data_IF_855101273359
#
_entry.id   IF_855101273359
#
_cell.length_a   1.000
_cell.length_b   1.000
_cell.length_c   1.000
_cell.angle_alpha   90.00
_cell.angle_beta   90.00
_cell.angle_gamma   90.00
#
_symmetry.space_group_name_H-M   'P 1'
#
loop_
_entity.id
_entity.type
_entity.pdbx_description
1 polymer ?
#
# COMPACT_ATOMS: atom_id res chain seq x y z
N UNK A 1 -27.36 8.93 -6.12
CA UNK A 1 -26.76 7.48 -6.38
C UNK A 1 -27.87 6.71 -5.94
N UNK A 2 -28.89 6.07 -6.55
CA UNK A 2 -29.65 5.36 -6.09
C UNK A 2 -29.75 3.82 -6.30
N UNK A 3 -28.46 3.01 -6.46
CA UNK A 3 -28.16 1.93 -6.27
C UNK A 3 -27.22 1.52 -5.19
N UNK A 4 -26.94 2.54 -4.44
CA UNK A 4 -25.90 2.46 -3.16
C UNK A 4 -26.80 1.56 -1.74
N UNK A 5 -27.72 1.72 -1.68
CA UNK A 5 -28.73 1.05 -0.83
C UNK A 5 -28.81 -0.46 -1.07
N UNK A 6 -29.42 -0.30 -2.32
CA UNK A 6 -29.29 -2.14 -2.62
C UNK A 6 -28.37 -2.95 -3.28
N UNK A 7 -26.42 -1.95 -3.28
CA UNK A 7 -25.68 -2.84 -2.97
C UNK A 7 -25.64 -3.40 -1.53
N UNK A 8 -25.73 -2.27 -0.76
CA UNK A 8 -25.51 -2.48 0.82
C UNK A 8 -25.92 -3.34 1.62
N UNK A 9 -27.25 -3.90 0.69
CA UNK A 9 -28.36 -4.51 1.18
C UNK A 9 -28.43 -5.82 0.96
N UNK A 10 -27.34 -6.18 -0.45
CA UNK A 10 -26.76 -7.93 -0.66
C UNK A 10 -25.18 -7.88 -0.48
N UNK A 11 -24.46 -7.05 0.16
CA UNK A 11 -23.24 -7.05 -0.06
C UNK A 11 -23.11 -7.60 1.46
N UNK A 12 -22.45 -8.99 1.44
CA UNK A 12 -21.80 -9.85 2.45
C UNK A 12 -20.29 -9.36 3.52
N UNK A 13 -20.36 -8.60 4.46
CA UNK A 13 -18.87 -8.06 4.93
C UNK A 13 -18.04 -9.22 4.97
N UNK A 14 -16.54 -9.31 4.60
CA UNK A 14 -15.35 -9.93 4.68
C UNK A 14 -15.45 -10.20 6.29
N UNK A 15 -14.98 -11.00 6.84
CA UNK A 15 -14.91 -11.11 8.10
C UNK A 15 -12.87 -10.85 8.19
N UNK A 16 -12.02 -11.44 7.65
CA UNK A 16 -10.57 -11.30 7.79
C UNK A 16 -10.48 -12.03 8.97
N UNK A 17 -9.81 -10.92 10.14
CA UNK A 17 -9.27 -10.69 11.43
C UNK A 17 -10.31 -11.01 11.99
N UNK A 18 -11.31 -10.35 11.77
CA UNK A 18 -12.75 -9.89 12.83
C UNK A 18 -12.49 -8.89 13.65
N UNK A 19 -11.60 -8.18 13.75
CA UNK A 19 -11.27 -6.84 14.87
C UNK A 19 -12.44 -5.64 14.38
N UNK A 20 -12.25 -5.44 13.04
CA UNK A 20 -13.03 -4.34 12.07
C UNK A 20 -14.98 -4.89 11.91
N UNK A 21 -14.94 -6.13 12.23
CA UNK A 21 -16.12 -6.51 12.32
C UNK A 21 -17.30 -6.82 13.54
N UNK A 22 -18.11 -6.01 13.77
CA UNK A 22 -19.34 -6.12 14.86
C UNK A 22 -20.13 -7.10 14.65
N UNK A 23 -20.39 -8.16 15.85
CA UNK A 23 -21.16 -8.92 15.64
C UNK A 23 -22.62 -8.56 15.27
N UNK A 24 -23.48 -7.36 15.96
CA UNK A 24 -24.74 -7.47 15.70
C UNK A 24 -25.45 -6.40 15.17
N UNK A 25 -24.13 -5.50 14.11
CA UNK A 25 -24.86 -4.27 13.82
C UNK A 25 -24.28 -4.81 11.69
N UNK A 26 -23.21 -5.28 11.22
CA UNK A 26 -22.51 -5.81 10.17
C UNK A 26 -23.32 -6.66 9.48
N UNK A 27 -23.18 -7.27 8.11
CA UNK A 27 -24.12 -8.13 7.82
C UNK A 27 -23.00 -9.40 7.46
N UNK A 28 -22.79 -10.01 8.30
CA UNK A 28 -21.13 -10.89 7.82
C UNK A 28 -21.99 -12.55 8.51
N UNK A 29 -23.18 -12.63 8.72
CA UNK A 29 -23.47 -14.20 8.73
C UNK A 29 -24.44 -14.99 7.08
N UNK A 30 -23.40 -15.59 6.87
CA UNK A 30 -23.27 -16.17 5.29
C UNK A 30 -25.00 -16.71 5.29
N UNK A 31 -25.95 -15.99 5.51
CA UNK A 31 -27.84 -16.73 5.22
C UNK A 31 -28.15 -15.88 3.95
N UNK A 32 -29.07 -16.68 3.43
CA UNK A 32 -29.90 -16.42 1.93
C UNK A 32 -29.64 -14.67 1.12
N UNK A 33 -29.83 -13.81 2.48
CA UNK A 33 -29.57 -12.83 2.59
C UNK A 33 -28.46 -12.40 3.67
N UNK A 34 -27.27 -11.86 3.58
CA UNK A 34 -26.71 -11.50 4.54
C UNK A 34 -27.23 -10.57 5.99
N UNK A 35 -26.70 -10.76 6.82
CA UNK A 35 -27.11 -10.29 7.86
C UNK A 35 -26.75 -10.13 9.08
N UNK A 36 -27.21 -9.45 10.15
CA UNK A 36 -25.40 -9.26 11.99
C UNK A 36 -26.80 -10.62 12.63
N UNK A 37 -26.10 -11.14 12.96
CA UNK A 37 -26.07 -12.21 14.55
C UNK A 37 -27.16 -12.17 14.96
N UNK A 38 -27.87 -13.03 15.46
CA UNK A 38 -29.17 -12.80 16.19
C UNK A 38 -28.02 -13.20 17.39
N UNK A 39 -28.97 -12.01 19.39
CA UNK A 39 -28.46 -12.72 20.19
C UNK A 39 -29.27 -13.68 20.56
N UNK A 40 -28.72 -14.77 21.68
CA UNK A 40 -29.43 -15.79 22.21
C UNK A 40 -30.31 -14.89 23.53
N UNK A 41 -29.56 -13.64 23.85
CA UNK A 41 -30.53 -13.01 25.11
C UNK A 41 -30.29 -11.76 24.94
N UNK A 42 -31.58 -10.92 25.36
CA UNK A 42 -32.00 -9.69 25.63
C UNK A 42 -30.84 -8.71 26.18
N UNK A 43 -29.88 -8.91 27.34
CA UNK A 43 -28.63 -8.45 27.51
C UNK A 43 -27.19 -9.16 26.97
N UNK A 44 -26.78 -8.22 26.00
CA UNK A 44 -25.66 -8.42 25.74
C UNK A 44 -24.80 -7.17 25.15
N UNK A 45 -23.93 -7.79 25.33
CA UNK A 45 -22.68 -6.25 24.64
C UNK A 45 -22.51 -6.37 23.25
N UNK A 46 -23.19 -4.64 23.14
CA UNK A 46 -23.09 -3.91 22.06
C UNK A 46 -22.13 -3.80 20.76
N UNK A 47 -20.94 -4.08 21.89
CA UNK A 47 -19.56 -3.69 21.14
C UNK A 47 -18.77 -5.05 20.28
N UNK A 48 -19.46 -6.03 21.00
CA UNK A 48 -18.90 -7.20 20.44
C UNK A 48 -18.34 -7.65 18.84
N UNK A 49 -17.26 -7.66 18.97
CA UNK A 49 -16.11 -7.99 18.04
C UNK A 49 -16.29 -9.30 17.34
N UNK A 50 -16.42 -9.50 16.14
CA UNK A 50 -16.11 -10.99 15.44
C UNK A 50 -14.84 -11.57 15.95
N UNK A 51 -13.85 -10.81 16.25
CA UNK A 51 -12.30 -11.60 16.81
C UNK A 51 -12.76 -12.10 18.34
N UNK A 52 -13.52 -11.32 19.10
CA UNK A 52 -13.65 -12.03 20.48
C UNK A 52 -14.02 -13.21 20.82
N UNK A 53 -15.30 -13.54 19.68
CA UNK A 53 -15.60 -14.93 19.24
C UNK A 53 -14.79 -16.20 18.47
N UNK A 54 -13.53 -15.88 18.39
CA UNK A 54 -12.82 -16.73 17.88
C UNK A 54 -12.00 -17.00 18.93
N UNK A 55 -10.88 -18.03 18.90
CA UNK A 55 -9.59 -18.24 20.03
C UNK A 55 -8.26 -17.98 19.21
N UNK A 56 -7.47 -16.72 19.66
CA UNK A 56 -6.53 -16.15 19.03
C UNK A 56 -5.78 -16.95 18.96
N UNK A 57 -5.54 -18.45 19.73
CA UNK A 57 -4.42 -19.38 19.43
C UNK A 57 -4.73 -20.35 18.55
N UNK A 58 -5.97 -20.69 18.46
CA UNK A 58 -6.28 -21.65 17.33
C UNK A 58 -6.77 -21.17 16.23
N UNK A 59 -6.92 -20.18 16.48
CA UNK A 59 -7.43 -19.32 15.12
C UNK A 59 -8.72 -19.97 14.62
N UNK A 60 -9.10 -20.73 15.51
CA UNK A 60 -10.93 -21.53 15.05
C UNK A 60 -12.12 -20.69 16.09
N UNK A 61 -13.39 -21.32 15.82
CA UNK A 61 -14.45 -20.64 16.72
C UNK A 61 -14.25 -20.98 17.97
N UNK A 62 -14.44 -19.86 19.14
CA UNK A 62 -14.73 -20.67 20.07
C UNK A 62 -16.02 -20.99 20.54
N UNK A 63 -16.75 -22.56 20.43
CA UNK A 63 -17.98 -22.99 19.96
C UNK A 63 -18.75 -22.73 21.53
N UNK A 64 -17.94 -22.95 23.10
CA UNK A 64 -18.63 -22.99 23.67
C UNK A 64 -19.41 -21.39 23.90
N UNK A 65 -18.27 -20.18 23.84
CA UNK A 65 -19.11 -19.31 23.88
C UNK A 65 -19.92 -18.66 22.46
N UNK A 66 -19.72 -19.03 21.68
CA UNK A 66 -20.69 -19.07 20.20
C UNK A 66 -22.15 -19.21 21.10
N UNK A 67 -22.32 -20.67 21.20
CA UNK A 67 -23.66 -21.15 22.28
C UNK A 67 -23.91 -20.48 23.34
N UNK A 68 -23.39 -19.58 23.96
CA UNK A 68 -23.83 -18.67 25.04
C UNK A 68 -24.18 -17.93 24.18
N UNK A 69 -23.78 -16.85 23.15
CA UNK A 69 -23.92 -15.35 22.96
C UNK A 69 -24.84 -15.48 21.63
N UNK A 70 -25.22 -16.61 21.14
CA UNK A 70 -25.71 -16.32 19.48
C UNK A 70 -26.88 -17.71 19.60
N UNK A 71 -27.82 -16.70 18.80
CA UNK A 71 -29.01 -17.99 17.96
C UNK A 71 -28.19 -19.33 17.80
N UNK A 72 -29.01 -20.59 18.25
CA UNK A 72 -28.31 -21.73 17.47
C UNK A 72 -28.40 -22.04 15.95
N UNK A 73 -29.18 -21.09 15.70
CA UNK A 73 -29.36 -20.97 14.20
C UNK A 73 -28.41 -20.21 13.17
N UNK A 74 -27.41 -19.75 14.27
CA UNK A 74 -26.35 -18.81 13.64
C UNK A 74 -25.23 -19.16 13.62
N UNK A 75 -24.93 -20.54 14.55
CA UNK A 75 -24.19 -21.43 14.89
C UNK A 75 -23.10 -22.26 13.36
N UNK A 76 -24.21 -22.56 13.04
CA UNK A 76 -23.72 -23.94 11.83
C UNK A 76 -23.40 -22.89 10.54
N UNK A 77 -24.20 -21.73 10.44
CA UNK A 77 -23.67 -20.69 9.29
C UNK A 77 -21.98 -20.57 9.52
N UNK A 78 -21.78 -19.73 11.02
CA UNK A 78 -20.26 -19.55 11.63
C UNK A 78 -19.55 -20.62 11.50
N UNK A 79 -19.65 -21.69 11.46
CA UNK A 79 -19.02 -22.83 11.45
C UNK A 79 -18.44 -22.96 10.01
N UNK A 80 -19.20 -23.21 9.02
CA UNK A 80 -19.40 -22.99 7.66
C UNK A 80 -18.20 -22.59 6.85
N UNK A 81 -17.83 -21.26 7.69
CA UNK A 81 -17.25 -20.29 7.12
C UNK A 81 -15.97 -19.84 8.52
N UNK A 82 -14.78 -20.55 8.12
CA UNK A 82 -13.65 -20.41 8.94
C UNK A 82 -12.57 -19.08 8.21
N UNK A 83 -11.64 -18.16 8.53
CA UNK A 83 -10.88 -17.01 7.85
C UNK A 83 -10.13 -17.64 6.88
N UNK A 84 -9.69 -19.45 7.90
CA UNK A 84 -8.85 -20.04 6.41
C UNK A 84 -9.71 -20.14 5.31
N UNK A 85 -11.22 -21.07 5.37
CA UNK A 85 -11.61 -21.54 4.62
C UNK A 85 -12.03 -20.49 3.44
N UNK A 86 -12.27 -18.97 3.45
CA UNK A 86 -12.07 -18.32 2.57
C UNK A 86 -11.17 -17.76 1.47
N UNK A 87 -9.53 -17.93 2.36
CA UNK A 87 -8.92 -18.30 1.10
C UNK A 87 -8.47 -19.70 0.38
N UNK A 88 -8.48 -20.30 0.99
CA UNK A 88 -8.87 -21.87 0.55
C UNK A 88 -9.52 -21.89 -0.82
N UNK A 89 -11.16 -21.51 -0.38
CA UNK A 89 -12.35 -21.69 -1.50
C UNK A 89 -11.66 -20.33 -2.26
N UNK A 90 -11.15 -19.48 -2.24
CA UNK A 90 -10.40 -18.29 -3.53
C UNK A 90 -9.69 -18.83 -4.14
N UNK A 91 -8.51 -20.00 -3.09
CA UNK A 91 -7.95 -20.07 -4.42
C UNK A 91 -8.38 -21.43 -5.03
N UNK A 92 -9.35 -22.43 -4.20
CA UNK A 92 -9.71 -23.08 -5.13
C UNK A 92 -10.66 -22.81 -6.52
N UNK A 93 -11.18 -21.91 -6.11
CA UNK A 93 -12.21 -21.18 -7.09
C UNK A 93 -11.11 -20.41 -8.07
N UNK A 94 -9.85 -19.90 -8.01
CA UNK A 94 -8.81 -19.59 -8.90
C UNK A 94 -8.48 -20.75 -9.49
N UNK A 95 -7.88 -21.97 -9.14
CA UNK A 95 -7.47 -23.28 -9.68
C UNK A 95 -8.36 -23.75 -11.06
N UNK A 96 -9.58 -23.29 -10.20
CA UNK A 96 -11.08 -24.10 -11.52
C UNK A 96 -11.11 -23.48 -12.24
N UNK A 97 -10.34 -22.15 -12.25
CA UNK A 97 -10.67 -21.07 -13.30
C UNK A 97 -9.53 -21.98 -14.06
N UNK A 98 -9.52 -22.42 -15.27
CA UNK A 98 -8.55 -22.95 -16.55
C UNK A 98 -7.67 -21.39 -16.79
N UNK A 99 -6.24 -21.21 -16.18
CA UNK A 99 -5.59 -20.12 -16.36
C UNK A 99 -5.96 -19.26 -17.28
N UNK A 100 -6.66 -18.21 -17.47
CA UNK A 100 -6.99 -17.40 -18.43
C UNK A 100 -5.64 -17.71 -19.37
N UNK A 101 -6.53 -17.96 -20.46
CA UNK A 101 -4.85 -18.29 -21.94
C UNK A 101 -4.78 -16.59 -21.99
N UNK A 102 -3.62 -16.36 -21.48
CA UNK A 102 -2.56 -15.60 -21.39
C UNK A 102 -2.00 -15.68 -22.75
N UNK A 103 -2.61 -14.74 -23.72
CA UNK A 103 -2.03 -14.51 -25.23
C UNK A 103 -0.49 -13.69 -24.86
N UNK A 104 0.31 -14.54 -25.14
CA UNK A 104 1.86 -13.63 -25.10
C UNK A 104 1.91 -12.72 -25.59
N UNK A 105 3.09 -11.67 -25.32
CA UNK A 105 3.74 -11.91 -24.60
C UNK A 105 3.16 -11.36 -23.08
N UNK A 106 3.75 -12.30 -21.98
CA UNK A 106 3.49 -11.97 -20.57
C UNK A 106 4.39 -10.75 -20.05
N UNK A 107 4.22 -9.89 -19.06
CA UNK A 107 4.98 -9.13 -18.60
C UNK A 107 5.50 -9.71 -17.55
N UNK A 108 4.73 -10.86 -17.04
CA UNK A 108 5.47 -11.41 -15.47
C UNK A 108 6.99 -11.68 -14.89
N UNK A 109 7.55 -12.22 -15.75
CA UNK A 109 8.81 -12.18 -16.11
C UNK A 109 9.92 -10.67 -16.14
N UNK A 110 9.31 -9.53 -16.73
CA UNK A 110 9.67 -8.33 -16.77
C UNK A 110 9.44 -7.98 -15.62
N UNK A 111 8.71 -8.31 -14.77
CA UNK A 111 7.82 -6.92 -13.39
C UNK A 111 9.10 -8.12 -12.52
N UNK A 112 9.02 -9.03 -12.56
CA UNK A 112 9.69 -9.79 -11.85
C UNK A 112 11.34 -9.08 -11.72
N UNK A 113 12.19 -9.17 -12.17
CA UNK A 113 13.26 -8.23 -12.41
C UNK A 113 13.09 -7.17 -12.46
N UNK A 114 12.44 -6.63 -12.12
CA UNK A 114 12.47 -5.04 -11.83
C UNK A 114 13.17 -4.98 -10.49
N UNK A 115 13.03 -5.93 -9.82
CA UNK A 115 13.31 -5.77 -8.20
C UNK A 115 14.85 -6.04 -7.79
N UNK A 116 15.60 -6.45 -8.86
CA UNK A 116 16.65 -6.85 -9.19
C UNK A 116 17.79 -5.39 -9.51
N UNK A 117 16.77 -4.59 -10.03
CA UNK A 117 17.65 -3.35 -10.63
C UNK A 117 18.28 -2.16 -9.54
N UNK A 118 19.47 -1.91 -9.87
CA UNK A 118 20.40 -1.49 -8.66
C UNK A 118 19.75 0.47 -8.99
N UNK A 119 18.34 0.34 -8.02
CA UNK A 119 18.37 1.79 -7.98
C UNK A 119 17.58 2.16 -6.63
N UNK A 120 16.86 3.25 -6.30
CA UNK A 120 15.82 3.71 -5.06
C UNK A 120 14.65 2.64 -5.29
N UNK A 121 13.96 2.28 -4.03
CA UNK A 121 12.47 1.48 -4.18
C UNK A 121 11.58 2.43 -4.77
N UNK A 122 11.53 3.44 -4.50
CA UNK A 122 10.39 4.28 -5.45
C UNK A 122 10.42 3.88 -6.48
N UNK A 123 11.49 4.31 -7.17
CA UNK A 123 11.49 3.78 -8.53
C UNK A 123 11.60 2.79 -8.98
N UNK A 124 12.34 1.63 -8.45
CA UNK A 124 11.49 0.20 -8.75
C UNK A 124 9.72 0.04 -8.83
N UNK A 125 9.41 0.87 -7.65
CA UNK A 125 7.82 0.74 -8.20
C UNK A 125 7.27 1.45 -9.22
N UNK A 126 7.84 2.49 -9.27
CA UNK A 126 7.26 3.39 -10.61
C UNK A 126 7.62 2.66 -11.91
N UNK A 127 8.83 1.78 -12.13
CA UNK A 127 9.11 1.12 -13.24
C UNK A 127 8.17 -0.70 -13.35
N UNK A 128 7.48 -1.13 -11.49
CA UNK A 128 6.59 -1.95 -11.95
C UNK A 128 5.60 -1.62 -12.16
N UNK A 129 4.69 -0.40 -11.92
CA UNK A 129 3.54 0.21 -11.82
C UNK A 129 3.38 0.57 -13.55
N UNK A 130 4.76 0.97 -14.28
CA UNK A 130 4.89 1.03 -15.92
C UNK A 130 4.37 0.26 -16.54
N UNK A 131 4.94 -1.09 -16.28
CA UNK A 131 4.55 -2.29 -16.70
C UNK A 131 3.60 -3.14 -16.32
N UNK A 132 3.08 -2.62 -15.41
CA UNK A 132 1.78 -3.00 -15.54
C UNK A 132 0.72 -2.18 -15.94
N UNK A 133 0.98 -1.15 -16.17
CA UNK A 133 0.10 0.01 -17.19
C UNK A 133 -1.04 0.73 -15.99
N UNK A 134 0.19 0.99 -14.96
CA UNK A 134 -0.95 1.81 -13.55
C UNK A 134 0.01 2.86 -13.63
N UNK A 135 0.35 3.53 -14.62
CA UNK A 135 1.17 4.80 -14.47
C UNK A 135 -0.21 6.05 -15.00
N UNK A 136 0.24 6.78 -13.95
CA UNK A 136 -0.77 8.39 -14.43
C UNK A 136 -0.40 8.85 -16.03
N UNK A 137 -1.02 8.58 -16.73
CA UNK A 137 -1.07 8.99 -18.58
C UNK A 137 -2.43 9.62 -18.70
N UNK A 138 -2.45 10.09 -19.42
CA UNK A 138 -3.74 11.12 -20.18
C UNK A 138 -4.46 10.28 -20.23
N UNK A 139 -4.26 9.01 -21.56
CA UNK A 139 -5.36 7.93 -22.25
C UNK A 139 -5.66 7.32 -20.90
N UNK A 140 -4.90 6.63 -19.84
CA UNK A 140 -5.36 6.20 -18.13
C UNK A 140 -6.44 6.92 -17.75
N UNK A 141 -6.10 8.16 -17.43
CA UNK A 141 -7.02 8.95 -16.80
C UNK A 141 -8.61 9.26 -17.25
N UNK A 142 -8.06 8.96 -18.77
CA UNK A 142 -9.92 9.35 -19.45
C UNK A 142 -10.09 8.06 -19.34
N UNK A 143 -9.85 6.91 -19.36
CA UNK A 143 -10.22 5.16 -19.26
C UNK A 143 -10.78 5.21 -18.23
N UNK A 144 -10.18 6.05 -17.39
CA UNK A 144 -10.96 6.08 -15.35
C UNK A 144 -11.44 6.92 -15.07
N UNK A 145 -11.93 7.73 -16.33
CA UNK A 145 -12.95 9.18 -16.23
C UNK A 145 -12.56 10.07 -14.83
N UNK A 146 -11.18 10.25 -14.67
CA UNK A 146 -10.45 10.95 -14.01
C UNK A 146 -10.39 12.24 -15.31
N UNK A 147 -10.29 12.02 -16.30
CA UNK A 147 -10.07 13.44 -17.42
C UNK A 147 -10.45 13.32 -18.44
N UNK A 148 -11.08 14.39 -19.15
CA UNK A 148 -11.33 14.63 -20.58
C UNK A 148 -10.38 14.02 -21.46
N UNK A 149 -9.06 14.71 -21.24
CA UNK A 149 -8.63 14.80 -22.24
C UNK A 149 -7.31 13.23 -22.44
N UNK A 150 -7.40 13.13 -23.65
CA UNK A 150 -6.20 11.89 -23.78
C UNK A 150 -4.94 12.47 -24.12
N UNK A 151 -5.01 13.70 -25.11
CA UNK A 151 -3.65 14.63 -25.31
C UNK A 151 -2.41 14.56 -24.99
N UNK A 152 -1.36 14.25 -24.86
CA UNK A 152 -0.07 14.41 -24.65
C UNK A 152 0.51 16.00 -24.16
N UNK A 153 0.42 16.32 -22.69
CA UNK A 153 0.54 17.86 -22.71
C UNK A 153 2.09 18.17 -22.74
N UNK A 154 3.00 17.69 -23.23
CA UNK A 154 4.38 17.73 -23.55
C UNK A 154 4.17 17.90 -25.47
N UNK A 155 3.52 17.10 -26.23
CA UNK A 155 3.55 17.36 -27.33
C UNK A 155 1.99 17.38 -28.56
N UNK A 156 1.25 17.33 -27.14
CA UNK A 156 -0.09 17.30 -28.38
C UNK A 156 -0.23 16.79 -28.85
N UNK A 157 0.02 14.89 -29.25
CA UNK A 157 -0.15 13.99 -29.58
C UNK A 157 -1.98 13.16 -28.56
N UNK A 158 -2.54 13.14 -29.90
CA UNK A 158 -4.14 12.74 -29.26
C UNK A 158 -4.00 11.78 -28.14
N UNK A 159 -3.19 10.96 -28.07
CA UNK A 159 -3.01 9.52 -27.10
C UNK A 159 -2.19 9.17 -26.51
N UNK A 160 -2.17 10.01 -25.12
CA UNK A 160 -0.83 9.76 -23.91
C UNK A 160 -0.78 8.05 -23.54
N UNK A 161 0.10 7.26 -23.74
CA UNK A 161 -0.48 5.73 -23.41
C UNK A 161 1.26 5.97 -22.51
N UNK A 162 1.53 4.99 -21.56
CA UNK A 162 2.70 5.06 -20.95
C UNK A 162 3.92 4.67 -22.08
N UNK A 163 3.72 3.99 -22.91
CA UNK A 163 4.40 3.81 -24.00
C UNK A 163 5.09 4.99 -24.65
N UNK A 164 4.00 5.54 -25.13
CA UNK A 164 3.96 7.46 -25.55
C UNK A 164 4.70 8.22 -25.02
N UNK A 165 4.90 8.14 -22.96
CA UNK A 165 5.04 9.04 -22.74
C UNK A 165 6.78 8.71 -22.40
N UNK A 166 6.91 7.38 -22.17
CA UNK A 166 8.57 6.90 -22.01
C UNK A 166 9.64 7.12 -23.07
N UNK A 167 8.95 6.59 -24.03
CA UNK A 167 9.93 5.58 -25.41
C UNK A 167 8.98 6.47 -26.71
N UNK A 168 7.87 7.16 -26.77
CA UNK A 168 7.53 7.68 -28.39
C UNK A 168 7.85 8.94 -28.30
N UNK A 169 7.75 10.04 -27.59
CA UNK A 169 7.39 11.27 -27.59
C UNK A 169 8.50 11.62 -27.75
N UNK A 170 8.78 12.61 -28.51
CA UNK A 170 10.11 13.19 -29.41
C UNK A 170 11.13 13.55 -27.90
N UNK A 171 10.80 14.09 -26.89
CA UNK A 171 11.36 14.59 -26.06
C UNK A 171 11.94 13.00 -25.29
N UNK A 172 11.72 12.36 -25.56
CA UNK A 172 11.93 11.15 -24.34
C UNK A 172 12.59 9.73 -25.22
N UNK A 173 12.83 8.91 -23.74
CA UNK A 173 13.88 8.20 -23.76
C UNK A 173 14.48 6.81 -24.83
N UNK A 174 13.46 6.76 -25.83
CA UNK A 174 13.52 5.97 -27.45
C UNK A 174 14.67 6.83 -28.10
N UNK A 175 14.53 7.72 -27.86
CA UNK A 175 15.97 8.74 -28.97
C UNK A 175 16.97 8.88 -28.15
N UNK A 176 17.17 8.80 -26.79
CA UNK A 176 18.25 8.68 -26.06
C UNK A 176 18.74 7.14 -25.97
N UNK A 177 17.87 5.97 -25.87
CA UNK A 177 18.28 4.79 -25.96
C UNK A 177 19.23 4.50 -27.44
N UNK A 178 17.97 4.79 -28.21
CA UNK A 178 18.51 3.99 -29.83
C UNK A 178 19.87 4.94 -30.19
N UNK A 179 19.91 6.74 -29.98
CA UNK A 179 21.23 7.15 -29.88
C UNK A 179 22.07 6.47 -29.21
N UNK A 180 21.84 6.35 -27.90
CA UNK A 180 22.82 5.94 -26.80
C UNK A 180 23.57 4.81 -27.89
N UNK A 181 23.21 3.89 -28.17
CA UNK A 181 23.43 2.30 -28.84
C UNK A 181 24.17 2.61 -30.55
N UNK A 182 23.87 3.59 -31.25
CA UNK A 182 24.06 3.56 -32.48
C UNK A 182 25.71 4.46 -32.57
N UNK A 183 25.69 5.65 -31.53
CA UNK A 183 27.02 6.30 -30.92
C UNK A 183 28.02 6.07 -29.79
N UNK A 184 27.71 4.51 -29.55
CA UNK A 184 28.52 3.89 -28.76
C UNK A 184 28.45 4.82 -27.51
N UNK A 185 27.88 5.29 -26.67
CA UNK A 185 26.97 6.12 -25.13
C UNK A 185 27.79 5.49 -24.43
N UNK A 186 28.69 5.99 -23.33
CA UNK A 186 29.28 5.23 -22.49
C UNK A 186 28.30 4.66 -21.33
N UNK A 187 28.68 2.82 -20.64
CA UNK A 187 27.63 2.23 -19.83
C UNK A 187 27.10 3.18 -18.60
N UNK A 188 27.71 4.54 -18.09
CA UNK A 188 27.70 5.10 -16.92
C UNK A 188 26.34 5.86 -17.66
N UNK A 189 26.32 6.49 -18.70
CA UNK A 189 24.17 7.09 -18.84
C UNK A 189 23.59 6.20 -18.85
N UNK A 190 23.56 4.60 -19.28
CA UNK A 190 22.39 3.19 -19.05
C UNK A 190 22.48 3.07 -17.78
N UNK A 191 23.43 3.48 -16.89
CA UNK A 191 22.76 3.37 -15.64
C UNK A 191 22.39 4.02 -14.70
N UNK A 192 22.28 5.21 -15.36
CA UNK A 192 21.00 6.62 -15.23
C UNK A 192 19.71 6.69 -15.42
N UNK A 193 19.56 5.26 -16.61
CA UNK A 193 18.27 5.44 -17.22
C UNK A 193 16.73 5.58 -15.97
N UNK A 194 17.21 4.01 -14.86
CA UNK A 194 15.94 4.32 -13.79
C UNK A 194 15.84 5.64 -13.55
N UNK A 195 16.55 6.49 -12.94
CA UNK A 195 16.14 7.88 -12.99
C UNK A 195 15.35 8.68 -14.21
N UNK A 196 16.58 9.23 -15.24
CA UNK A 196 16.06 9.40 -15.87
C UNK A 196 14.21 9.27 -16.42
N UNK A 197 13.70 7.76 -16.66
CA UNK A 197 12.21 7.69 -16.44
C UNK A 197 11.41 8.14 -15.46
N UNK A 198 12.17 8.04 -14.25
CA UNK A 198 11.42 8.60 -13.10
C UNK A 198 11.07 10.43 -12.99
N UNK A 199 11.90 11.36 -13.25
CA UNK A 199 12.00 12.70 -13.95
C UNK A 199 11.32 13.22 -15.15
N UNK A 200 11.28 12.23 -15.94
CA UNK A 200 10.37 12.22 -16.79
C UNK A 200 9.45 12.08 -16.85
N UNK A 201 8.69 11.05 -15.83
CA UNK A 201 7.27 11.05 -15.46
C UNK A 201 7.07 11.91 -14.38
N UNK A 202 7.92 12.64 -13.57
CA UNK A 202 7.79 13.52 -12.17
C UNK A 202 7.65 14.80 -13.15
N UNK A 203 7.97 15.43 -14.26
CA UNK A 203 7.99 16.56 -14.77
C UNK A 203 6.74 17.10 -15.65
N UNK A 204 6.45 15.28 -16.05
CA UNK A 204 5.10 15.60 -17.25
C UNK A 204 3.70 15.61 -15.88
N UNK A 205 3.77 15.02 -14.91
CA UNK A 205 3.22 14.84 -13.71
C UNK A 205 2.78 16.33 -12.96
N UNK A 206 4.05 17.20 -12.93
CA UNK A 206 3.99 18.45 -12.31
C UNK A 206 3.31 19.36 -13.14
N UNK A 207 3.50 18.99 -14.32
CA UNK A 207 3.26 20.27 -15.39
C UNK A 207 1.17 19.86 -15.70
N UNK A 208 1.27 18.42 -15.80
CA UNK A 208 -0.29 18.09 -15.67
C UNK A 208 -1.36 18.96 -14.72
N UNK A 209 -0.37 18.64 -13.36
CA UNK A 209 -1.24 19.07 -12.33
C UNK A 209 -1.01 20.09 -11.46
N UNK A 210 0.11 21.15 -11.99
CA UNK A 210 0.70 22.20 -11.14
C UNK A 210 0.77 22.99 -12.32
N UNK A 211 0.53 22.79 -13.81
CA UNK A 211 0.76 23.50 -14.80
C UNK A 211 2.61 24.10 -14.39
N UNK A 212 3.32 23.42 -13.98
CA UNK A 212 4.84 23.61 -13.88
C UNK A 212 5.59 22.91 -15.07
N UNK A 213 5.88 23.95 -16.10
CA UNK A 213 6.83 23.39 -17.21
C UNK A 213 8.28 23.30 -16.62
N UNK A 214 8.99 22.35 -16.48
CA UNK A 214 10.47 21.78 -15.79
C UNK A 214 11.03 21.73 -17.36
N UNK A 215 11.81 22.43 -17.80
CA UNK A 215 13.20 22.26 -18.90
C UNK A 215 13.82 20.86 -18.49
N UNK A 216 13.78 20.29 -20.46
CA UNK A 216 14.65 18.98 -20.04
C UNK A 216 15.88 19.08 -19.21
N UNK A 217 16.65 20.10 -20.03
CA UNK A 217 17.75 20.18 -19.36
C UNK A 217 17.84 19.45 -17.87
N UNK A 218 17.19 20.66 -16.94
CA UNK A 218 17.11 20.58 -15.49
C UNK A 218 16.64 19.13 -15.09
N UNK A 219 15.80 18.10 -15.84
CA UNK A 219 15.38 17.31 -15.63
C UNK A 219 16.55 16.24 -15.45
N UNK A 220 17.46 16.20 -16.76
CA UNK A 220 19.10 15.37 -16.92
C UNK A 220 19.61 15.51 -15.56
N UNK A 221 19.67 17.13 -15.73
CA UNK A 221 20.78 17.53 -14.27
C UNK A 221 20.12 16.48 -13.02
N UNK A 222 18.78 16.52 -12.86
CA UNK A 222 18.01 16.48 -11.72
C UNK A 222 18.36 14.92 -11.29
N UNK A 223 18.10 14.04 -12.27
CA UNK A 223 18.60 12.77 -12.85
C UNK A 223 19.28 12.29 -12.34
N UNK A 224 20.70 12.65 -13.29
CA UNK A 224 21.95 12.41 -12.55
C UNK A 224 22.91 12.62 -11.34
N UNK A 225 22.28 13.38 -10.63
CA UNK A 225 22.84 14.24 -9.47
C UNK A 225 22.10 13.26 -8.21
N UNK A 226 20.70 12.69 -8.66
CA UNK A 226 19.88 11.78 -7.59
C UNK A 226 20.36 10.42 -7.64
N UNK A 227 21.42 10.39 -8.96
CA UNK A 227 21.41 8.62 -9.39
C UNK A 227 23.01 8.73 -8.52
N UNK A 228 24.31 9.75 -8.79
CA UNK A 228 25.15 9.57 -8.09
C UNK A 228 24.56 9.81 -6.71
N UNK A 229 24.16 10.93 -5.81
CA UNK A 229 23.93 10.90 -4.65
C UNK A 229 23.49 9.25 -4.02
N UNK A 230 22.38 8.60 -4.55
CA UNK A 230 22.03 7.45 -4.54
C UNK A 230 23.08 6.35 -4.52
N UNK A 231 24.52 6.53 -5.06
CA UNK A 231 25.55 5.82 -4.96
C UNK A 231 26.29 5.97 -3.98
N UNK A 232 26.62 7.10 -3.76
CA UNK A 232 27.72 7.82 -2.98
C UNK A 232 26.88 7.27 -1.67
N UNK A 233 25.78 7.26 -1.31
CA UNK A 233 24.45 6.35 -0.26
C UNK A 233 25.18 5.31 0.14
N UNK A 234 25.24 4.21 -0.97
CA UNK A 234 25.50 2.86 -0.96
C UNK A 234 27.15 2.62 -0.72
N UNK A 235 27.65 3.61 -0.90
CA UNK A 235 29.39 3.19 -0.79
C UNK A 235 29.61 3.93 1.28
N UNK A 236 29.16 4.75 0.88
CA UNK A 236 28.89 5.18 2.85
C UNK A 236 28.61 3.75 3.67
N UNK A 237 27.60 3.08 3.06
CA UNK A 237 26.99 2.07 4.12
C UNK A 237 27.86 0.77 3.61
N UNK A 238 28.62 0.57 2.62
CA UNK A 238 29.94 -0.28 2.33
C UNK A 238 31.36 -0.08 2.88
N UNK A 239 31.27 1.10 3.54
CA UNK A 239 32.82 1.76 4.12
C UNK A 239 32.69 1.73 5.80
N UNK A 240 31.46 1.46 6.48
CA UNK A 240 30.93 0.81 7.05
C UNK A 240 31.54 -0.26 7.24
N UNK A 241 32.15 -1.33 7.63
CA UNK A 241 32.90 -2.57 7.72
C UNK A 241 32.26 -3.74 7.43
N UNK A 242 31.80 -4.40 6.39
CA UNK A 242 31.16 -5.57 6.25
C UNK A 242 31.08 -6.08 7.81
N UNK A 243 30.47 -5.79 8.83
CA UNK A 243 29.57 -7.19 9.26
C UNK A 243 28.40 -7.16 8.55
N UNK A 244 28.14 -8.51 8.19
CA UNK A 244 27.49 -9.31 7.36
C UNK A 244 26.40 -8.77 8.00
N UNK A 245 25.29 -8.44 7.79
CA UNK A 245 24.01 -8.48 8.61
C UNK A 245 23.12 -9.68 7.64
N UNK A 246 23.60 -10.83 7.99
CA UNK A 246 22.89 -11.42 8.72
C UNK A 246 21.41 -10.89 8.69
N UNK A 247 20.29 -11.50 8.58
CA UNK A 247 18.96 -10.87 9.12
C UNK A 247 19.31 -11.51 10.56
N UNK A 248 19.05 -10.13 11.27
CA UNK A 248 19.25 -10.69 12.64
C UNK A 248 18.82 -12.38 12.75
N UNK A 249 19.22 -13.02 13.76
CA UNK A 249 18.80 -14.34 13.76
C UNK A 249 17.93 -13.80 14.74
N UNK A 250 16.81 -13.75 14.59
CA UNK A 250 15.27 -13.14 15.06
C UNK A 250 15.99 -12.89 16.80
N UNK A 251 16.55 -11.35 17.33
CA UNK A 251 17.08 -11.18 18.30
C UNK A 251 15.88 -10.16 18.92
N UNK A 252 15.42 -11.07 19.77
CA UNK A 252 13.79 -11.01 20.28
C UNK A 252 14.47 -9.26 21.20
N UNK A 253 14.37 -8.27 21.02
CA UNK A 253 14.70 -7.30 22.07
C UNK A 253 15.33 -7.57 23.33
N UNK A 254 16.31 -7.14 23.97
CA UNK A 254 16.02 -7.92 25.11
C UNK A 254 15.94 -6.23 25.87
N UNK A 255 14.37 -6.10 25.65
CA UNK A 255 13.78 -5.04 26.14
C UNK A 255 12.52 -4.67 25.89
N UNK A 256 11.72 -3.88 26.53
CA UNK A 256 10.21 -3.05 26.07
C UNK A 256 10.58 -2.22 25.11
N UNK A 257 9.74 -2.38 23.58
CA UNK A 257 9.48 -2.08 22.62
C UNK A 257 8.39 -1.13 22.61
N UNK A 258 9.06 0.30 22.52
CA UNK A 258 7.94 1.49 22.40
C UNK A 258 7.85 1.87 20.87
N UNK A 259 7.21 1.85 19.97
CA UNK A 259 6.63 2.43 18.77
C UNK A 259 5.71 3.58 18.66
N UNK A 260 5.97 4.82 17.75
CA UNK A 260 5.32 5.80 18.35
C UNK A 260 4.66 6.69 16.69
N UNK A 261 4.28 7.38 16.77
CA UNK A 261 3.68 7.53 15.40
C UNK A 261 2.74 9.10 15.86
N UNK A 262 2.98 10.12 14.72
CA UNK A 262 2.14 11.38 15.05
C UNK A 262 0.69 11.90 13.60
N UNK A 263 -0.44 12.32 13.99
CA UNK A 263 -0.85 12.59 13.00
C UNK A 263 -0.89 14.18 12.45
N UNK A 264 -1.15 14.49 11.58
CA UNK A 264 -0.67 16.12 11.46
C UNK A 264 -1.29 16.71 10.23
N UNK A 265 -1.98 17.81 10.08
CA UNK A 265 -2.29 18.33 8.32
C UNK A 265 -2.38 19.82 8.85
N UNK A 266 -2.17 20.55 7.87
CA UNK A 266 -1.92 22.10 8.05
C UNK A 266 -2.58 23.04 8.27
N UNK A 267 -4.10 22.30 7.98
CA UNK A 267 -5.03 23.40 8.61
C UNK A 267 -5.80 22.67 9.40
N UNK A 268 -5.43 21.55 10.37
CA UNK A 268 -6.20 21.13 11.69
C UNK A 268 -5.84 22.08 12.34
N UNK A 269 -7.03 22.19 13.90
CA UNK A 269 -6.48 22.52 14.87
C UNK A 269 -6.19 21.82 15.99
N UNK A 270 -5.89 20.57 15.73
CA UNK A 270 -5.36 19.33 16.29
C UNK A 270 -4.35 18.46 15.62
N UNK A 271 -3.66 18.20 16.92
CA UNK A 271 -2.16 16.93 16.54
C UNK A 271 -3.24 15.43 17.48
N UNK A 272 -2.70 14.73 16.52
CA UNK A 272 -2.95 12.73 17.11
C UNK A 272 -1.75 12.72 17.23
N UNK A 273 -1.57 11.64 18.03
CA UNK A 273 -0.26 11.08 18.13
C UNK A 273 -0.92 9.77 18.81
N UNK A 274 0.09 8.57 18.74
CA UNK A 274 -0.38 7.22 19.11
C UNK A 274 0.54 6.54 19.76
N UNK A 275 0.82 5.44 20.64
CA UNK A 275 2.13 4.90 21.14
C UNK A 275 1.24 3.24 21.16
N UNK A 276 2.56 2.24 20.75
CA UNK A 276 2.41 0.54 21.06
C UNK A 276 3.39 0.13 21.69
N UNK A 277 3.34 0.43 23.32
CA UNK A 277 4.73 -0.31 24.12
C UNK A 277 4.58 -2.36 24.27
N UNK A 278 5.39 -2.92 23.68
CA UNK A 278 5.43 -3.92 23.72
C UNK A 278 6.41 -4.46 25.39
N UNK A 279 6.03 -4.73 26.01
CA UNK A 279 6.52 -4.74 27.22
C UNK A 279 7.34 -6.45 27.19
N UNK A 280 8.29 -6.82 27.85
CA UNK A 280 9.15 -8.06 27.98
C UNK A 280 8.27 -9.29 27.87
N UNK A 281 7.29 -8.87 28.43
CA UNK A 281 6.66 -10.77 28.80
C UNK A 281 5.34 -10.49 27.77
N UNK A 282 5.62 -9.74 26.22
CA UNK A 282 4.73 -9.50 25.07
C UNK A 282 3.07 -8.95 25.50
N UNK A 283 3.16 -8.37 26.27
CA UNK A 283 1.93 -7.59 26.70
C UNK A 283 1.96 -6.10 26.33
N UNK A 284 1.30 -5.82 25.13
CA UNK A 284 1.16 -4.88 24.43
C UNK A 284 0.00 -3.97 24.78
N UNK A 285 0.96 -2.33 25.18
CA UNK A 285 -0.06 -1.37 25.75
C UNK A 285 -0.24 -0.06 24.39
N UNK A 286 -1.57 -0.11 24.18
CA UNK A 286 -1.85 0.87 23.76
C UNK A 286 -2.14 2.47 23.75
N UNK A 287 -1.72 3.74 23.31
CA UNK A 287 -1.78 5.09 24.06
C UNK A 287 -2.07 5.72 22.97
N UNK A 288 -3.13 6.79 22.94
CA UNK A 288 -3.25 7.64 21.98
C UNK A 288 -3.35 9.23 22.54
N UNK A 289 -3.34 10.49 21.82
CA UNK A 289 -4.07 11.43 22.80
C UNK A 289 -3.85 12.38 21.56
N UNK A 290 -4.58 14.03 21.65
CA UNK A 290 -5.38 14.82 21.04
C UNK A 290 -4.57 16.32 21.72
N UNK A 291 -3.86 16.93 21.17
CA UNK A 291 -3.18 18.09 21.30
C UNK A 291 -3.63 19.34 20.59
N UNK A 292 -3.45 20.60 21.29
CA UNK A 292 -3.34 21.69 20.15
C UNK A 292 -2.13 21.90 18.97
N UNK A 293 -2.36 22.10 18.42
CA UNK A 293 -1.95 22.26 16.77
C UNK A 293 -0.14 22.72 16.82
N UNK A 294 0.08 21.61 16.36
CA UNK A 294 2.04 21.70 16.35
C UNK A 294 2.24 22.49 14.79
N UNK A 295 3.23 23.58 14.50
CA UNK A 295 3.78 23.89 13.34
C UNK A 295 4.05 23.37 12.47
N UNK A 296 5.06 21.59 12.38
CA UNK A 296 5.67 21.08 11.41
C UNK A 296 5.16 19.35 11.78
N UNK A 297 4.70 19.02 10.77
CA UNK A 297 4.96 17.09 11.09
C UNK A 297 6.01 16.88 12.23
N UNK A 298 7.18 17.30 11.88
CA UNK A 298 8.29 16.91 12.55
C UNK A 298 8.05 17.32 14.42
N UNK A 299 7.57 18.51 14.48
CA UNK A 299 6.92 19.03 15.93
C UNK A 299 6.03 18.07 16.48
N UNK A 300 4.73 17.64 15.59
CA UNK A 300 4.48 16.45 15.96
C UNK A 300 4.87 15.06 16.61
N UNK A 301 5.40 14.91 15.83
CA UNK A 301 6.48 13.49 15.79
C UNK A 301 7.10 14.00 17.21
N UNK A 302 7.74 14.55 17.60
CA UNK A 302 8.39 15.17 18.90
C UNK A 302 7.61 15.13 20.00
N UNK A 303 6.64 15.66 20.06
CA UNK A 303 5.09 15.69 20.84
C UNK A 303 5.25 14.46 21.50
N UNK A 304 5.14 13.58 20.33
CA UNK A 304 4.35 12.69 20.48
C UNK A 304 5.26 11.45 21.11
N UNK A 305 6.70 11.68 21.08
CA UNK A 305 7.95 11.29 21.76
C UNK A 305 7.96 11.45 23.37
N UNK A 306 7.91 12.35 23.19
CA UNK A 306 7.61 13.52 24.79
C UNK A 306 6.54 13.00 25.44
N UNK A 307 5.28 12.68 24.59
CA UNK A 307 4.55 12.40 25.54
C UNK A 307 4.07 10.72 25.78
N UNK A 308 4.47 9.83 24.85
CA UNK A 308 4.82 8.55 25.19
C UNK A 308 5.42 8.00 25.86
N UNK A 309 7.34 8.81 26.27
CA UNK A 309 8.09 9.01 26.91
C UNK A 309 7.34 9.09 29.05
N UNK A 310 6.76 10.10 28.68
CA UNK A 310 6.17 10.63 30.45
C UNK A 310 4.31 9.63 30.22
N UNK A 311 4.23 8.72 29.17
CA UNK A 311 3.06 8.44 29.51
C UNK A 311 3.63 6.22 30.11
N UNK A 312 4.99 6.08 29.92
CA UNK A 312 5.46 4.85 30.23
C UNK A 312 6.45 4.85 31.32
N UNK A 313 6.62 5.77 32.03
CA UNK A 313 7.22 5.89 33.37
C UNK A 313 6.03 6.03 34.62
#
# INVERSE_FOLDING_TARGET
MAAQPLLKAGLRRSIGTGNNTRVWSDHWIPDVKPRPAIPCCPSFNPNLRVCDLSDPLSHDWNLPLLHQLLSPRDIPLIQTYSVQSGYTLAMEMDTNRAPPLVSEPSTTSLKAKVWSIKTSRKIKHFIWNALSDCVQVCGRLSDRHCSSERNSPRCGADNESVNHLLFESPSNVNHILWRAKELGVPSSILDNVPWLLWYIWKARKDKLFNGKDTPPLDTVQTAISEAADWRLAQILHTSQGEEETQPPPDTQPLGPRCSIDASWHQDDAFIGGGMVLTDEDGFTTFGSFTSNRSLTPLHAELHTLLWAMKSSL
#
